data_IF_202251047116
#
_entry.id   IF_202251047116
#
_cell.length_a   1.000
_cell.length_b   1.000
_cell.length_c   1.000
_cell.angle_alpha   90.00
_cell.angle_beta   90.00
_cell.angle_gamma   90.00
#
_symmetry.space_group_name_H-M   'P 1'
#
loop_
_entity.id
_entity.type
_entity.pdbx_description
1 polymer ?
#
# COMPACT_ATOMS: atom_id res chain seq x y z
N UNK A 1 3.76 19.95 18.04
CA UNK A 1 4.72 18.27 17.67
C UNK A 1 4.51 17.60 18.76
N UNK A 2 3.81 16.35 18.75
CA UNK A 2 3.79 15.20 19.45
C UNK A 2 4.38 13.97 18.75
N UNK A 3 5.75 13.75 19.35
CA UNK A 3 6.25 12.76 18.77
C UNK A 3 4.99 11.55 18.91
N UNK A 4 5.20 10.80 18.33
CA UNK A 4 4.61 9.08 18.10
C UNK A 4 5.76 8.40 19.04
N UNK A 5 5.57 7.93 20.31
CA UNK A 5 6.18 7.31 21.12
C UNK A 5 6.00 6.14 20.38
N UNK A 6 5.69 5.58 19.49
CA UNK A 6 5.57 4.10 18.71
C UNK A 6 6.79 3.40 19.11
N UNK A 7 6.54 2.16 20.49
CA UNK A 7 7.46 0.84 21.04
C UNK A 7 8.54 0.96 19.55
N UNK A 8 9.95 0.74 20.08
CA UNK A 8 10.75 0.66 19.46
C UNK A 8 10.58 -0.72 18.86
N UNK A 9 10.58 -0.83 17.21
CA UNK A 9 9.92 -1.83 16.12
C UNK A 9 11.49 -2.42 16.17
N UNK A 10 11.23 -3.29 15.14
CA UNK A 10 12.65 -3.72 14.77
C UNK A 10 13.05 -2.95 13.95
N UNK A 11 14.43 -2.78 13.68
CA UNK A 11 15.29 -1.70 12.95
C UNK A 11 16.31 -2.16 12.16
N UNK A 12 16.34 -2.24 10.82
CA UNK A 12 17.23 -2.99 9.66
C UNK A 12 17.87 -1.94 8.51
N UNK A 13 19.14 -2.51 9.11
CA UNK A 13 20.04 -1.41 7.61
C UNK A 13 19.17 -1.36 6.44
N UNK A 14 18.65 -2.08 5.47
CA UNK A 14 18.30 -2.27 4.67
C UNK A 14 17.42 -3.06 4.05
N UNK A 15 16.55 -3.49 2.99
CA UNK A 15 15.42 -4.44 2.87
C UNK A 15 15.60 -5.85 2.40
N UNK A 16 16.86 -6.24 1.80
CA UNK A 16 17.46 -7.26 1.95
C UNK A 16 17.44 -7.75 3.27
N UNK A 17 17.69 -7.63 4.62
CA UNK A 17 17.63 -7.55 5.86
C UNK A 17 16.28 -7.63 6.71
N UNK A 18 15.31 -6.90 6.01
CA UNK A 18 14.08 -6.42 6.52
C UNK A 18 13.14 -7.62 5.88
N UNK A 19 13.43 -7.89 4.36
CA UNK A 19 13.12 -9.38 3.52
C UNK A 19 13.09 -10.26 4.07
N UNK A 20 14.22 -10.96 4.79
CA UNK A 20 14.98 -12.12 5.33
C UNK A 20 14.13 -12.23 6.91
N UNK A 21 14.33 -11.15 7.13
CA UNK A 21 13.79 -10.88 8.45
C UNK A 21 11.62 -11.37 8.57
N UNK A 22 11.47 -11.07 7.50
CA UNK A 22 9.47 -11.24 7.21
C UNK A 22 9.81 -12.78 6.84
N UNK A 23 10.50 -13.46 5.94
CA UNK A 23 10.67 -14.90 5.73
C UNK A 23 10.44 -15.63 7.22
N UNK A 24 11.19 -15.36 7.92
CA UNK A 24 11.72 -16.07 9.18
C UNK A 24 10.59 -15.81 10.15
N UNK A 25 9.64 -15.04 10.34
CA UNK A 25 9.09 -14.18 11.14
C UNK A 25 8.53 -15.46 12.18
N UNK A 26 8.96 -15.09 13.39
CA UNK A 26 8.00 -16.29 14.54
C UNK A 26 6.59 -15.35 15.00
N UNK A 27 5.83 -16.01 16.16
CA UNK A 27 5.21 -15.46 16.30
C UNK A 27 3.91 -14.92 15.52
N UNK A 28 4.40 -14.83 14.23
CA UNK A 28 3.01 -14.53 13.30
C UNK A 28 2.02 -15.22 13.37
N UNK A 29 0.43 -14.28 13.79
CA UNK A 29 -0.50 -14.53 14.26
C UNK A 29 -1.35 -15.70 12.92
N UNK A 30 -0.84 -15.13 11.53
CA UNK A 30 -1.30 -15.88 10.61
C UNK A 30 -0.33 -16.84 10.10
N UNK A 31 0.65 -17.70 10.87
CA UNK A 31 1.45 -18.40 10.28
C UNK A 31 0.54 -19.63 10.32
N UNK A 32 0.17 -20.27 11.14
CA UNK A 32 -0.81 -21.32 11.37
C UNK A 32 -1.64 -22.18 10.03
N UNK A 33 -2.04 -20.73 9.59
CA UNK A 33 -3.05 -20.89 8.28
C UNK A 33 -2.24 -21.67 6.89
N UNK A 34 -1.02 -21.78 7.64
CA UNK A 34 0.22 -22.49 6.39
C UNK A 34 0.22 -21.67 4.96
N UNK A 35 -0.20 -20.47 4.95
CA UNK A 35 0.40 -19.46 3.43
C UNK A 35 1.36 -19.21 3.62
N UNK A 36 1.65 -18.28 2.64
CA UNK A 36 3.18 -18.01 2.54
C UNK A 36 3.03 -16.36 2.57
N UNK A 37 4.26 -15.92 3.07
CA UNK A 37 4.89 -14.32 3.13
C UNK A 37 5.12 -13.83 1.73
N UNK A 38 4.11 -12.95 1.74
CA UNK A 38 4.12 -12.03 0.20
C UNK A 38 4.36 -10.51 0.44
N UNK A 39 6.20 -10.28 0.49
CA UNK A 39 6.12 -9.10 0.87
C UNK A 39 5.86 -7.77 -0.17
N UNK A 40 6.26 -8.10 -1.06
CA UNK A 40 6.30 -6.84 -2.45
C UNK A 40 6.68 -6.89 -3.73
N UNK A 41 6.59 -6.23 -4.73
CA UNK A 41 6.71 -5.89 -6.19
C UNK A 41 6.76 -4.78 -6.36
N UNK A 42 7.31 -4.07 -7.44
CA UNK A 42 7.80 -3.17 -8.34
C UNK A 42 9.36 -3.07 -7.94
N UNK A 43 9.84 -1.49 -7.70
CA UNK A 43 10.70 -0.73 -7.69
C UNK A 43 11.24 -0.74 -6.45
N UNK A 44 12.16 -0.57 -6.05
CA UNK A 44 12.63 -0.47 -4.14
C UNK A 44 12.69 0.97 -4.49
N UNK A 45 13.40 1.84 -5.28
CA UNK A 45 13.62 2.92 -5.66
C UNK A 45 12.74 3.76 -6.11
N UNK A 46 11.51 3.51 -5.98
CA UNK A 46 10.23 3.95 -6.72
C UNK A 46 9.44 4.99 -5.00
N UNK A 47 9.37 6.42 -5.69
CA UNK A 47 8.61 7.84 -5.34
C UNK A 47 7.35 7.25 -4.76
N UNK A 48 6.61 6.58 -5.53
CA UNK A 48 5.56 6.32 -5.21
C UNK A 48 5.39 4.43 -4.60
N UNK A 49 4.71 4.71 -3.44
CA UNK A 49 4.08 3.48 -2.68
C UNK A 49 2.82 2.96 -2.53
N UNK A 50 2.35 2.09 -3.14
CA UNK A 50 1.12 1.28 -2.35
C UNK A 50 1.24 0.56 -1.60
N UNK A 51 -0.02 0.41 -0.89
CA UNK A 51 -0.09 -0.44 0.55
C UNK A 51 -1.54 -0.91 0.04
N UNK A 52 -1.84 -1.89 0.31
CA UNK A 52 -2.75 -3.05 0.33
C UNK A 52 -3.36 -3.35 1.76
N UNK A 53 -4.22 -4.48 1.48
CA UNK A 53 -4.86 -4.81 3.04
C UNK A 53 -4.09 -6.21 3.15
N UNK A 54 -3.95 -7.26 2.65
CA UNK A 54 -3.57 -8.65 2.97
C UNK A 54 -3.66 -9.16 1.14
N UNK A 55 -2.69 -10.43 1.12
CA UNK A 55 -2.55 -10.95 -0.22
C UNK A 55 -4.09 -12.01 0.12
N UNK A 56 -4.42 -12.11 -1.07
CA UNK A 56 -5.06 -13.22 -1.61
C UNK A 56 -4.72 -14.45 -1.69
N UNK A 57 -5.78 -15.02 -2.86
CA UNK A 57 -5.76 -16.71 -3.09
C UNK A 57 -3.90 -16.57 -3.57
N UNK A 58 -4.31 -15.81 -5.04
CA UNK A 58 -3.38 -15.75 -6.34
C UNK A 58 -1.71 -15.43 -5.84
N UNK A 59 -2.11 -14.14 -4.86
CA UNK A 59 -0.69 -13.79 -4.47
C UNK A 59 -0.22 -14.22 -3.27
N UNK A 60 -0.98 -15.39 -2.41
CA UNK A 60 -0.35 -16.58 -1.73
C UNK A 60 -0.04 -17.52 -2.77
N UNK A 61 -0.79 -18.25 -4.04
CA UNK A 61 -0.22 -18.88 -4.40
C UNK A 61 1.09 -18.75 -5.15
N UNK A 62 1.13 -17.54 -5.59
CA UNK A 62 2.58 -16.95 -6.68
C UNK A 62 3.49 -16.16 -5.97
N UNK A 63 3.11 -15.80 -4.35
CA UNK A 63 4.49 -15.34 -3.86
C UNK A 63 4.37 -13.89 -4.07
N UNK A 64 3.55 -12.67 -4.28
CA UNK A 64 3.89 -11.57 -5.25
C UNK A 64 2.37 -10.72 -4.63
N UNK A 65 2.33 -9.38 -4.70
CA UNK A 65 1.16 -9.22 -4.09
C UNK A 65 0.40 -8.33 -5.24
N UNK A 66 -0.77 -7.73 -5.37
CA UNK A 66 -1.46 -7.53 -6.35
C UNK A 66 -1.29 -8.25 -7.82
N UNK A 67 -1.39 -10.02 -7.73
CA UNK A 67 -1.69 -10.32 -9.26
C UNK A 67 -2.72 -10.95 -9.20
N UNK A 68 -3.49 -10.98 -8.74
CA UNK A 68 -5.22 -11.58 -9.08
C UNK A 68 -5.86 -10.30 -9.63
N UNK A 69 -7.11 -10.99 -9.96
CA UNK A 69 -8.04 -9.24 -10.44
C UNK A 69 -8.13 -8.52 -10.15
N UNK A 70 -8.04 -7.89 -9.12
CA UNK A 70 -7.77 -7.14 -8.40
C UNK A 70 -6.62 -5.82 -8.49
N UNK A 71 -5.36 -6.80 -9.00
CA UNK A 71 -4.01 -6.18 -8.62
C UNK A 71 -4.05 -6.30 -10.52
N UNK A 72 -4.29 -7.05 -11.03
CA UNK A 72 -4.35 -6.48 -12.82
C UNK A 72 -5.22 -4.90 -12.77
N UNK A 73 -6.34 -4.94 -12.03
CA UNK A 73 -6.85 -3.88 -12.17
C UNK A 73 -6.45 -2.57 -11.86
N UNK A 74 -5.82 -2.56 -10.86
CA UNK A 74 -4.64 -1.61 -10.16
C UNK A 74 -4.01 -1.35 -11.20
N UNK A 75 -3.07 -2.13 -11.78
CA UNK A 75 -2.09 -1.75 -12.63
C UNK A 75 -2.62 -1.24 -14.02
N UNK A 76 -3.57 -1.75 -14.52
CA UNK A 76 -4.35 -1.18 -16.03
C UNK A 76 -5.03 0.56 -15.07
N UNK A 77 -5.42 0.86 -13.95
CA UNK A 77 -5.25 2.45 -13.49
C UNK A 77 -4.14 3.05 -13.13
N UNK A 78 -3.16 2.33 -12.93
CA UNK A 78 -1.56 3.08 -12.91
C UNK A 78 -1.58 3.52 -14.53
N UNK A 79 -1.19 2.30 -15.16
CA UNK A 79 -1.37 2.67 -17.00
C UNK A 79 -1.64 3.32 -17.09
N UNK A 80 -3.26 3.50 -16.50
CA UNK A 80 -4.00 4.59 -17.69
C UNK A 80 -3.63 6.09 -17.47
N UNK A 81 -2.94 6.74 -16.25
CA UNK A 81 -2.15 7.86 -15.87
C UNK A 81 -0.69 7.54 -16.29
N UNK A 82 -0.34 6.64 -17.69
CA UNK A 82 1.56 6.77 -17.63
C UNK A 82 2.31 6.41 -16.62
N UNK A 83 1.80 5.74 -15.08
CA UNK A 83 2.55 5.21 -14.17
C UNK A 83 2.57 3.73 -14.23
N UNK A 84 3.99 3.38 -14.78
CA UNK A 84 4.47 1.76 -14.73
C UNK A 84 4.69 1.29 -13.38
N UNK A 85 3.81 -0.22 -13.32
CA UNK A 85 4.04 -0.58 -12.56
C UNK A 85 4.96 -1.42 -11.46
N UNK A 86 6.00 -2.03 -12.87
CA UNK A 86 7.28 -2.21 -12.21
C UNK A 86 8.07 -0.96 -12.03
N UNK A 87 8.12 0.06 -12.60
CA UNK A 87 9.04 1.45 -12.81
C UNK A 87 8.82 2.38 -11.37
N UNK A 88 7.38 2.67 -11.62
CA UNK A 88 7.31 4.11 -10.82
C UNK A 88 6.81 3.54 -9.39
N UNK A 89 6.48 2.45 -9.38
CA UNK A 89 5.67 2.15 -8.27
C UNK A 89 6.65 0.42 -7.14
N UNK A 90 6.47 0.88 -5.84
CA UNK A 90 6.52 -0.07 -4.87
C UNK A 90 5.13 -0.46 -4.56
N UNK A 91 4.80 -1.55 -4.47
CA UNK A 91 3.87 -2.48 -3.82
C UNK A 91 3.70 -3.58 -2.83
N UNK A 92 3.14 -3.22 -1.46
CA UNK A 92 3.46 -4.31 -0.74
C UNK A 92 1.47 -4.33 0.03
N UNK A 93 1.40 -4.78 0.87
CA UNK A 93 0.04 -5.06 2.26
C UNK A 93 0.11 -4.73 3.76
N UNK A 94 -0.48 -4.39 4.32
CA UNK A 94 -0.81 -4.01 5.86
C UNK A 94 -0.34 -6.05 6.35
N UNK A 95 -0.43 -6.10 6.20
CA UNK A 95 0.10 -7.46 6.47
C UNK A 95 0.48 -8.52 5.40
N UNK A 96 1.51 -9.41 5.69
CA UNK A 96 1.73 -10.18 4.40
C UNK A 96 1.71 -11.94 4.57
N UNK A 97 0.84 -12.41 5.36
CA UNK A 97 0.23 -13.54 5.26
C UNK A 97 -1.53 -13.32 4.52
N UNK A 98 -1.82 -14.33 3.75
CA UNK A 98 -3.47 -14.38 3.65
C UNK A 98 -4.06 -14.83 4.73
N UNK A 99 -4.72 -13.89 5.35
CA UNK A 99 -5.85 -14.45 6.28
C UNK A 99 -6.85 -15.71 5.80
N UNK A 100 -7.35 -16.17 6.52
CA UNK A 100 -8.56 -17.50 6.41
C UNK A 100 -9.55 -17.09 5.74
N UNK A 101 -10.02 -18.02 4.68
CA UNK A 101 -11.44 -17.23 4.00
C UNK A 101 -11.16 -16.08 3.03
N UNK A 102 -9.89 -15.27 3.17
CA UNK A 102 -9.72 -13.43 2.44
C UNK A 102 -10.79 -12.85 3.34
N UNK A 103 -10.69 -12.94 4.86
CA UNK A 103 -11.26 -12.06 5.65
C UNK A 103 -10.16 -11.15 5.77
N UNK A 104 -11.11 -9.73 6.08
CA UNK A 104 -9.95 -8.64 6.61
C UNK A 104 -9.10 -9.18 7.75
N UNK A 105 -7.97 -8.77 8.41
CA UNK A 105 -6.96 -8.19 8.91
C UNK A 105 -7.88 -7.52 10.13
N UNK A 106 -7.76 -8.61 11.03
CA UNK A 106 -8.28 -8.22 12.69
C UNK A 106 -7.27 -7.03 13.23
N UNK A 107 -7.83 -6.17 14.18
CA UNK A 107 -6.94 -5.06 14.68
C UNK A 107 -5.33 -5.37 15.24
N UNK A 108 -5.81 -6.52 15.82
CA UNK A 108 -3.98 -7.06 16.42
C UNK A 108 -3.48 -7.77 15.69
N UNK A 109 -4.31 -8.16 14.53
CA UNK A 109 -2.95 -8.53 13.58
C UNK A 109 -2.28 -7.94 12.49
N UNK A 110 -3.12 -6.17 12.42
CA UNK A 110 -2.68 -5.31 12.01
C UNK A 110 -1.66 -4.59 12.94
N UNK A 111 -1.83 -4.54 14.24
CA UNK A 111 -1.07 -3.68 15.16
C UNK A 111 0.44 -4.45 15.02
N UNK A 112 0.38 -6.19 14.90
CA UNK A 112 1.46 -6.63 15.08
C UNK A 112 2.30 -6.76 13.74
N UNK A 113 1.67 -7.07 12.77
CA UNK A 113 2.53 -6.31 11.29
C UNK A 113 2.83 -4.89 11.11
N UNK A 114 2.23 -4.04 12.20
CA UNK A 114 2.93 -2.58 11.38
C UNK A 114 3.78 -2.06 12.10
N UNK A 115 4.75 -2.53 12.91
CA UNK A 115 6.22 -2.52 13.00
C UNK A 115 7.19 -2.41 11.72
N UNK A 116 6.58 -3.57 11.45
CA UNK A 116 7.36 -3.83 9.30
C UNK A 116 7.25 -3.28 9.00
N UNK A 117 6.03 -3.34 8.74
CA UNK A 117 5.26 -1.97 7.60
C UNK A 117 5.75 -0.63 7.90
N UNK A 118 6.14 -0.09 9.00
CA UNK A 118 6.63 1.02 9.18
C UNK A 118 8.10 1.18 8.50
N UNK A 119 8.77 0.10 9.20
CA UNK A 119 10.10 -0.25 8.72
C UNK A 119 10.37 -0.70 7.17
N UNK A 120 9.43 -1.10 6.51
CA UNK A 120 9.21 -0.84 4.83
C UNK A 120 9.21 0.74 4.70
N UNK A 121 8.37 1.55 4.78
CA UNK A 121 7.91 2.96 4.35
C UNK A 121 9.24 3.49 4.78
N UNK A 122 10.18 3.38 6.14
CA UNK A 122 11.55 3.97 6.21
C UNK A 122 12.51 3.75 5.18
N UNK A 123 12.06 2.72 4.97
CA UNK A 123 13.51 1.90 3.99
C UNK A 123 13.36 2.49 2.32
N UNK A 124 11.93 2.54 2.30
CA UNK A 124 11.96 2.70 0.54
C UNK A 124 12.00 4.12 0.58
N UNK A 125 11.21 4.91 1.79
CA UNK A 125 11.18 6.17 1.69
C UNK A 125 10.45 6.99 0.66
N UNK A 126 9.69 6.87 0.51
CA UNK A 126 8.41 7.32 -0.89
C UNK A 126 8.23 8.80 -0.20
N UNK A 127 7.78 9.03 -1.37
CA UNK A 127 7.52 10.93 -1.66
C UNK A 127 5.75 10.75 -1.33
N UNK A 128 5.40 9.66 -2.29
CA UNK A 128 3.69 9.48 -2.28
C UNK A 128 3.89 8.37 -1.77
N UNK A 129 2.33 8.47 -0.81
CA UNK A 129 1.65 7.08 -0.47
C UNK A 129 0.21 6.66 -0.99
N UNK A 130 -0.20 5.30 -1.95
CA UNK A 130 -1.37 5.39 -1.72
C UNK A 130 -1.71 4.49 -0.97
N UNK A 131 -2.61 4.54 -0.28
CA UNK A 131 -3.47 3.53 0.88
C UNK A 131 -4.55 2.89 -0.07
N UNK A 132 -4.99 1.31 -0.56
CA UNK A 132 -5.68 1.09 -0.98
C UNK A 132 -6.85 0.22 -0.35
N UNK A 133 -7.33 1.14 0.07
CA UNK A 133 -8.93 0.64 0.78
C UNK A 133 -8.68 0.80 2.48
N UNK A 134 -9.70 0.76 3.12
CA UNK A 134 -9.72 1.39 4.16
C UNK A 134 -8.87 0.49 5.19
N UNK A 135 -8.67 -0.80 4.99
CA UNK A 135 -7.56 -1.52 6.13
C UNK A 135 -6.09 -1.03 6.22
N UNK A 136 -5.80 -0.53 4.54
CA UNK A 136 -4.51 -0.14 4.54
C UNK A 136 -4.28 1.55 5.25
N UNK A 137 -5.45 2.17 4.98
CA UNK A 137 -5.64 3.45 5.66
C UNK A 137 -5.38 3.22 7.40
N UNK A 138 -6.31 2.54 7.87
CA UNK A 138 -6.67 1.92 9.13
C UNK A 138 -4.87 1.58 9.59
N UNK A 139 -4.42 0.95 8.78
CA UNK A 139 -3.11 0.47 9.16
C UNK A 139 -1.89 1.63 9.54
N UNK A 140 -1.88 2.25 8.65
CA UNK A 140 -0.95 3.45 8.29
C UNK A 140 -1.14 4.43 9.36
N UNK A 141 -2.15 5.08 8.70
CA UNK A 141 -2.74 6.59 9.75
C UNK A 141 -3.76 6.57 10.66
N UNK A 142 -4.18 5.21 11.27
CA UNK A 142 -5.22 5.04 12.60
C UNK A 142 -6.26 5.49 11.81
N UNK A 143 -6.12 5.82 10.47
CA UNK A 143 -7.84 6.58 10.45
C UNK A 143 -8.67 5.59 10.38
N UNK A 144 -10.35 6.19 11.22
CA UNK A 144 -11.10 5.30 11.73
C UNK A 144 -12.55 5.62 10.93
N UNK A 145 -12.32 6.57 10.30
CA UNK A 145 -12.98 7.19 9.33
C UNK A 145 -13.28 5.91 8.39
N UNK A 146 -14.71 5.89 7.47
CA UNK A 146 -14.87 4.66 6.35
C UNK A 146 -14.32 5.20 4.97
N UNK A 147 -13.58 4.26 4.20
CA UNK A 147 -12.93 4.81 3.02
C UNK A 147 -13.59 5.75 2.19
N UNK A 148 -15.02 5.82 1.72
CA UNK A 148 -15.93 7.02 1.35
C UNK A 148 -15.64 8.08 1.54
N UNK A 149 -15.17 8.43 2.82
CA UNK A 149 -15.05 9.38 3.61
C UNK A 149 -13.82 10.29 3.27
N UNK A 150 -12.64 9.28 3.09
CA UNK A 150 -11.31 9.75 3.10
C UNK A 150 -10.68 9.42 1.71
N UNK A 151 -11.15 8.74 1.07
CA UNK A 151 -10.64 8.80 -0.42
C UNK A 151 -10.37 9.92 -1.16
N UNK A 152 -9.21 10.06 -1.77
CA UNK A 152 -8.88 11.12 -2.59
C UNK A 152 -8.64 12.38 -1.72
N UNK A 153 -8.13 12.05 -0.95
CA UNK A 153 -8.02 13.21 0.30
C UNK A 153 -7.06 13.34 0.46
N UNK A 154 -5.98 14.09 0.50
CA UNK A 154 -4.04 14.46 0.74
C UNK A 154 -3.70 14.33 2.47
N UNK A 155 -3.34 13.41 3.20
CA UNK A 155 -3.06 13.19 4.32
C UNK A 155 -1.17 13.86 4.35
N UNK A 156 -0.54 14.57 5.48
CA UNK A 156 0.59 14.54 5.24
C UNK A 156 0.55 13.58 6.11
N UNK A 157 1.77 12.79 6.59
CA UNK A 157 2.55 11.51 7.35
C UNK A 157 3.94 11.66 7.22
N UNK A 158 4.72 12.09 8.40
CA UNK A 158 5.50 11.87 8.99
C UNK A 158 6.32 12.83 7.44
N UNK A 159 6.32 13.73 7.13
CA UNK A 159 7.14 14.52 5.59
C UNK A 159 6.34 13.82 4.26
N UNK A 160 5.56 12.67 4.03
CA UNK A 160 5.27 12.39 2.68
C UNK A 160 3.30 12.06 2.63
N UNK A 161 2.95 12.74 1.58
CA UNK A 161 1.63 12.73 0.95
C UNK A 161 0.86 11.39 0.83
N UNK A 162 -0.39 11.31 1.48
CA UNK A 162 -0.83 10.16 1.65
C UNK A 162 -2.07 10.49 1.37
N UNK A 163 -2.78 9.48 0.16
CA UNK A 163 -3.89 9.42 -0.25
C UNK A 163 -4.69 8.26 0.17
N UNK A 164 -5.46 7.58 0.69
CA UNK A 164 -6.72 6.82 0.46
C UNK A 164 -7.44 6.31 -0.56
N UNK A 165 -7.61 5.62 -1.30
CA UNK A 165 -8.19 5.04 -2.55
C UNK A 165 -9.24 4.14 -2.30
N UNK A 166 -10.37 3.97 -3.56
CA UNK A 166 -10.84 2.34 -3.26
C UNK A 166 -9.90 1.06 -3.64
N UNK A 167 -10.42 0.35 -2.56
CA UNK A 167 -9.51 -1.07 -3.27
C UNK A 167 -9.81 -1.09 -4.38
N UNK A 168 -9.45 -1.91 -5.68
CA UNK A 168 -9.72 -2.66 -6.95
C UNK A 168 -10.80 -3.41 -7.03
N UNK A 169 -10.77 -4.47 -5.68
CA UNK A 169 -12.16 -5.19 -5.23
C UNK A 169 -13.07 -4.54 -5.24
N UNK A 170 -13.52 -3.17 -4.68
CA UNK A 170 -14.58 -2.79 -4.78
C UNK A 170 -15.34 -2.33 -5.86
N UNK A 171 -14.60 -2.12 -6.36
CA UNK A 171 -14.46 -1.20 -8.20
C UNK A 171 -15.08 -2.16 -9.28
N UNK A 172 -14.41 -4.02 -8.91
CA UNK A 172 -15.11 -5.21 -9.62
C UNK A 172 -16.15 -5.56 -9.38
N UNK A 173 -16.41 -5.24 -8.26
CA UNK A 173 -18.34 -4.70 -7.59
C UNK A 173 -19.38 -3.86 -7.95
N UNK A 174 -18.47 -3.06 -8.13
CA UNK A 174 -19.10 -1.48 -8.32
C UNK A 174 -18.71 -0.94 -10.35
N UNK A 175 -19.37 -1.58 -10.96
CA UNK A 175 -18.95 -1.66 -12.75
C UNK A 175 -19.05 -0.25 -12.93
N UNK A 176 -19.75 0.58 -12.61
CA UNK A 176 -20.57 1.63 -12.89
C UNK A 176 -19.45 3.02 -13.41
N UNK A 177 -19.62 3.58 -14.35
CA UNK A 177 -18.63 4.76 -15.01
C UNK A 177 -19.39 6.14 -15.11
N UNK A 178 -20.54 6.42 -14.18
CA UNK A 178 -21.34 7.51 -14.11
C UNK A 178 -20.76 8.17 -13.41
N UNK A 179 -21.06 9.47 -13.29
CA UNK A 179 -20.14 10.55 -12.33
C UNK A 179 -20.58 10.14 -11.24
N UNK A 180 -19.99 10.40 -10.05
CA UNK A 180 -20.04 9.66 -8.49
C UNK A 180 -19.74 8.12 -8.11
N UNK A 181 -19.87 7.13 -9.48
CA UNK A 181 -19.61 5.91 -9.03
C UNK A 181 -18.44 5.65 -8.52
N UNK A 182 -18.07 4.65 -8.05
CA UNK A 182 -16.68 4.25 -7.42
C UNK A 182 -15.34 4.52 -8.39
N UNK A 183 -15.75 4.36 -9.97
CA UNK A 183 -15.02 3.99 -10.83
C UNK A 183 -14.22 5.44 -11.36
N UNK A 184 -15.62 6.29 -11.46
CA UNK A 184 -15.68 7.64 -11.66
C UNK A 184 -14.76 8.68 -10.57
N UNK A 185 -14.92 8.33 -9.61
CA UNK A 185 -14.18 8.39 -8.45
C UNK A 185 -12.55 7.91 -8.60
N UNK A 186 -12.26 6.92 -8.35
CA UNK A 186 -10.88 6.27 -8.09
C UNK A 186 -10.08 6.83 -9.82
N UNK A 187 -10.67 7.30 -11.01
CA UNK A 187 -10.54 7.73 -11.86
C UNK A 187 -10.32 9.64 -11.52
N UNK A 188 -10.57 10.21 -10.90
CA UNK A 188 -10.34 11.91 -10.50
C UNK A 188 -8.78 11.30 -9.06
N UNK A 189 -9.25 10.59 -8.62
CA UNK A 189 -7.86 9.92 -7.56
C UNK A 189 -6.66 10.15 -8.35
N UNK A 190 -6.85 9.17 -9.30
CA UNK A 190 -5.44 8.88 -9.76
C UNK A 190 -4.76 9.96 -10.57
N UNK A 191 -5.45 10.62 -11.10
CA UNK A 191 -5.00 12.15 -12.02
C UNK A 191 -4.45 12.35 -11.20
N UNK A 192 -5.01 12.77 -10.19
CA UNK A 192 -4.58 13.82 -8.96
C UNK A 192 -2.86 13.22 -8.33
N UNK A 193 -3.39 12.02 -8.17
CA UNK A 193 -1.74 11.03 -7.96
C UNK A 193 -0.78 11.57 -9.08
N UNK A 194 -1.15 11.31 -10.30
CA UNK A 194 -0.49 11.74 -11.40
C UNK A 194 -0.07 13.04 -11.17
N UNK A 195 -0.44 14.14 -10.82
CA UNK A 195 -0.16 15.15 -11.08
C UNK A 195 1.17 15.46 -10.06
N UNK A 196 0.93 15.35 -8.41
CA UNK A 196 1.59 14.95 -7.35
C UNK A 196 3.52 14.37 -7.69
N UNK A 197 3.41 13.03 -8.53
CA UNK A 197 4.07 12.61 -8.95
C UNK A 197 5.09 13.26 -9.90
N UNK A 198 4.15 13.68 -10.81
CA UNK A 198 4.93 14.89 -11.84
C UNK A 198 6.01 15.90 -10.66
N UNK A 199 5.12 16.63 -10.30
CA UNK A 199 5.44 17.57 -9.57
C UNK A 199 6.93 17.52 -8.54
N UNK A 200 6.93 16.06 -8.53
CA UNK A 200 8.29 15.30 -7.73
C UNK A 200 9.57 15.53 -8.37
N UNK A 201 9.01 14.88 -9.76
CA UNK A 201 10.00 14.90 -11.26
C UNK A 201 10.84 16.21 -11.73
N UNK A 202 9.68 17.55 -11.43
CA UNK A 202 10.61 18.67 -11.60
C UNK A 202 10.99 19.06 -10.46
N UNK A 203 10.71 19.23 -9.51
CA UNK A 203 11.87 19.48 -8.14
C UNK A 203 12.97 18.73 -8.20
N UNK A 204 13.67 17.55 -7.97
CA UNK A 204 14.66 16.82 -8.38
C UNK A 204 15.48 17.37 -9.62
N UNK A 205 14.87 17.58 -10.68
CA UNK A 205 15.57 18.01 -11.62
C UNK A 205 16.09 19.50 -11.55
N UNK A 206 15.63 20.38 -10.78
CA UNK A 206 15.81 21.49 -10.52
C UNK A 206 17.04 21.57 -9.19
N UNK A 207 16.88 20.37 -8.40
CA UNK A 207 17.36 20.56 -7.41
C UNK A 207 19.67 19.61 -7.76
N UNK A 208 19.25 19.19 -9.10
CA UNK A 208 20.74 18.58 -9.44
C UNK A 208 21.37 19.50 -10.23
N UNK A 209 20.99 20.81 -10.78
CA UNK A 209 21.35 21.87 -11.59
C UNK A 209 22.31 23.38 -10.63
#
# INVERSE_FOLDING_TARGET
MQGDGLPAGPHFQNLPELFAALEGLQGDPLAAHGTRIVISRGDPAARLMLIGEAPGAEEDRLGQPFVGKSGQLLDQILRSVDLDPARDVFVTNAVYRRPPDNRKPTPEELAWYRPYLLEMVRLIDPRIILLVGGVAALALLTEKRGITQIRGQWFDWNGRRVMPIFHPAYLLRNPSRTPGSPKALTWLDIQEVRRAFDHLRVGDAADAT
#
